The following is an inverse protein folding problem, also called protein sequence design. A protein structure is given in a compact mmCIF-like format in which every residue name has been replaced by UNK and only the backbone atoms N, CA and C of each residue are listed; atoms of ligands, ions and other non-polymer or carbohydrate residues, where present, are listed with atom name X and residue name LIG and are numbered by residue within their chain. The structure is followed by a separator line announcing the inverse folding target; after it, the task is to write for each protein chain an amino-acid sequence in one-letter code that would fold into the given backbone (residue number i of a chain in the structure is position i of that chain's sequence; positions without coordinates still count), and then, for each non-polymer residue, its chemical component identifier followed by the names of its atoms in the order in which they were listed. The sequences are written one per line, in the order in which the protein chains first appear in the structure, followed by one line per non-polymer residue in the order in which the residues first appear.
data_IF_982139334821
#
_entry.id   IF_982139334821
#
_cell.length_a   1.000
_cell.length_b   1.000
_cell.length_c   1.000
_cell.angle_alpha   90.00
_cell.angle_beta   90.00
_cell.angle_gamma   90.00
#
_symmetry.space_group_name_H-M   'P 1'
#
loop_
_entity.id
_entity.type
_entity.pdbx_description
1 polymer ?
#
# COMPACT_ATOMS: atom_id res chain seq x y z
N UNK A 1 -3.96 -11.19 7.63
CA UNK A 1 -2.48 -13.13 7.44
C UNK A 1 -3.50 -13.84 8.45
N UNK A 2 -2.29 -14.81 8.82
CA UNK A 2 -2.61 -15.88 10.01
C UNK A 2 -2.37 -15.06 11.21
N UNK A 3 -3.43 -15.58 12.25
CA UNK A 3 -3.78 -14.91 13.20
C UNK A 3 -2.59 -15.43 14.66
N UNK A 4 -1.92 -16.42 13.90
CA UNK A 4 -0.34 -17.10 14.57
C UNK A 4 0.73 -16.17 14.43
N UNK A 5 0.79 -15.23 13.20
CA UNK A 5 2.05 -14.53 13.04
C UNK A 5 1.82 -13.55 13.14
N UNK A 6 3.24 -12.61 13.94
CA UNK A 6 3.63 -11.30 14.10
C UNK A 6 3.09 -9.99 13.01
N UNK A 7 2.88 -9.32 13.42
CA UNK A 7 2.26 -7.62 12.40
C UNK A 7 3.28 -7.57 12.10
N UNK A 8 4.63 -7.51 12.68
CA UNK A 8 5.92 -6.69 12.34
C UNK A 8 7.13 -7.17 12.79
N UNK A 9 7.10 -8.35 11.74
CA UNK A 9 8.53 -9.18 11.90
C UNK A 9 9.69 -8.94 12.08
N UNK A 10 10.15 -7.84 11.17
CA UNK A 10 11.10 -7.36 10.83
C UNK A 10 11.60 -6.33 11.78
N UNK A 11 10.60 -5.04 12.27
CA UNK A 11 10.72 -4.26 13.59
C UNK A 11 10.35 -5.12 15.08
N UNK A 12 10.32 -5.99 15.26
CA UNK A 12 10.16 -6.94 16.47
C UNK A 12 10.55 -8.36 16.71
N UNK A 13 10.11 -8.95 16.41
CA UNK A 13 10.49 -10.55 16.27
C UNK A 13 11.73 -10.77 15.90
N UNK A 14 11.78 -10.92 14.90
CA UNK A 14 13.16 -11.18 14.17
C UNK A 14 14.31 -10.82 14.71
N UNK A 15 14.42 -9.80 15.04
CA UNK A 15 15.62 -9.34 15.57
C UNK A 15 15.92 -10.10 17.35
N UNK A 16 15.01 -10.71 18.09
CA UNK A 16 15.31 -11.40 18.89
C UNK A 16 15.81 -12.75 18.61
N UNK A 17 15.74 -13.42 17.42
CA UNK A 17 15.92 -14.71 16.76
C UNK A 17 17.30 -14.98 16.35
N UNK A 18 17.83 -16.16 16.34
CA UNK A 18 18.85 -16.32 15.38
C UNK A 18 18.66 -16.30 14.20
N UNK A 19 19.74 -15.66 13.42
CA UNK A 19 19.67 -14.79 11.79
C UNK A 19 19.12 -15.87 10.88
N UNK A 20 18.70 -16.79 10.99
CA UNK A 20 18.13 -18.18 10.27
C UNK A 20 16.56 -17.88 10.77
N UNK A 21 16.06 -18.33 11.88
CA UNK A 21 14.50 -18.27 12.07
C UNK A 21 14.12 -16.86 11.91
N UNK A 22 14.85 -15.68 12.13
CA UNK A 22 14.49 -14.38 11.80
C UNK A 22 14.03 -14.51 10.65
N UNK A 23 14.76 -14.93 9.30
CA UNK A 23 14.83 -14.88 8.10
C UNK A 23 13.33 -15.93 7.53
N UNK A 24 13.57 -16.82 8.54
CA UNK A 24 12.42 -17.85 8.45
C UNK A 24 10.77 -17.52 8.21
N UNK A 25 10.93 -16.78 9.74
CA UNK A 25 9.94 -16.33 10.27
C UNK A 25 9.27 -15.30 9.18
N UNK A 26 10.15 -14.19 8.63
CA UNK A 26 9.79 -12.51 7.80
C UNK A 26 9.00 -13.75 6.70
N UNK A 27 9.79 -14.65 5.99
CA UNK A 27 9.55 -15.05 4.84
C UNK A 27 7.77 -16.41 4.89
N UNK A 28 7.60 -16.53 6.45
CA UNK A 28 6.26 -17.00 6.59
C UNK A 28 5.28 -15.68 6.79
N UNK A 29 5.45 -14.57 7.01
CA UNK A 29 5.06 -13.56 7.45
C UNK A 29 4.50 -13.59 5.78
N UNK A 30 5.62 -12.59 5.19
CA UNK A 30 5.48 -12.62 3.88
C UNK A 30 4.39 -13.66 2.82
N UNK A 31 4.40 -14.96 2.79
CA UNK A 31 3.60 -15.79 1.71
C UNK A 31 2.59 -15.69 2.63
N UNK A 32 1.71 -15.31 4.05
CA UNK A 32 0.61 -15.02 4.43
C UNK A 32 0.34 -13.86 4.41
N UNK A 33 0.73 -13.11 4.02
CA UNK A 33 0.97 -11.59 3.78
C UNK A 33 0.33 -11.50 1.93
N UNK A 34 1.52 -12.34 1.48
CA UNK A 34 0.41 -12.30 -0.29
C UNK A 34 -0.78 -13.14 -0.29
N UNK A 35 -1.24 -14.31 0.48
CA UNK A 35 -2.18 -14.93 0.04
C UNK A 35 -3.52 -14.06 0.27
N UNK A 36 -3.15 -13.25 1.53
CA UNK A 36 -3.95 -12.67 2.24
C UNK A 36 -4.85 -11.24 1.36
N UNK A 37 -3.25 -10.79 0.72
CA UNK A 37 -3.48 -9.77 -0.28
C UNK A 37 -4.47 -9.92 -1.38
N UNK A 38 -4.01 -11.26 -1.57
CA UNK A 38 -4.82 -12.12 -2.85
C UNK A 38 -6.61 -12.24 -2.52
N UNK A 39 -6.67 -12.58 -1.57
CA UNK A 39 -7.72 -12.93 -0.94
C UNK A 39 -8.72 -11.53 -0.87
N UNK A 40 -8.35 -10.36 -0.21
CA UNK A 40 -8.95 -9.17 -0.02
C UNK A 40 -9.14 -8.46 -1.40
N UNK A 41 -8.39 -8.81 -2.37
CA UNK A 41 -8.44 -8.06 -3.50
C UNK A 41 -9.46 -9.15 -4.84
N UNK A 42 -9.76 -9.96 -4.06
CA UNK A 42 -10.80 -10.75 -4.53
C UNK A 42 -12.04 -10.12 -4.47
N UNK A 43 -12.10 -10.11 -3.06
CA UNK A 43 -13.12 -9.56 -2.27
C UNK A 43 -13.76 -8.23 -2.65
N UNK A 44 -12.61 -7.25 -3.14
CA UNK A 44 -12.49 -6.10 -3.79
C UNK A 44 -13.36 -6.53 -4.95
N UNK A 45 -13.06 -7.14 -5.94
CA UNK A 45 -13.37 -7.14 -6.84
C UNK A 45 -14.99 -7.73 -7.22
N UNK A 46 -15.55 -8.42 -6.31
CA UNK A 46 -17.13 -8.78 -6.42
C UNK A 46 -17.88 -7.42 -5.78
N UNK A 47 -17.26 -6.22 -5.09
CA UNK A 47 -18.23 -5.29 -4.94
C UNK A 47 -17.98 -3.91 -5.96
N UNK A 48 -16.76 -4.26 -6.41
CA UNK A 48 -16.22 -3.37 -7.23
C UNK A 48 -16.12 -3.28 -8.67
N UNK A 49 -17.13 -3.08 -9.85
CA UNK A 49 -17.17 -3.26 -10.77
C UNK A 49 -15.69 -2.34 -11.71
N UNK A 50 -14.65 -3.16 -12.87
CA UNK A 50 -14.25 -2.74 -13.40
C UNK A 50 -13.03 -1.46 -12.72
N UNK A 51 -12.40 -2.78 -11.82
CA UNK A 51 -10.91 -1.81 -11.25
C UNK A 51 -10.31 -1.43 -12.53
N UNK A 52 -9.59 -0.12 -12.23
CA UNK A 52 -8.94 0.39 -13.51
C UNK A 52 -7.63 0.41 -13.13
N UNK A 53 -7.62 0.14 -11.74
CA UNK A 53 -5.79 -0.24 -10.89
C UNK A 53 -5.68 0.37 -9.76
N UNK A 54 -4.60 0.35 -9.07
CA UNK A 54 -4.38 0.66 -7.51
C UNK A 54 -3.57 1.21 -7.69
N UNK A 55 -3.65 2.70 -6.47
CA UNK A 55 -2.36 3.54 -6.17
C UNK A 55 -1.96 2.96 -4.58
N UNK A 56 -0.97 2.54 -4.60
CA UNK A 56 0.08 2.50 -3.86
C UNK A 56 1.37 3.75 -3.12
N UNK A 57 1.55 3.85 -2.34
CA UNK A 57 2.39 5.06 -1.66
C UNK A 57 4.03 4.38 -2.13
N UNK A 58 4.51 4.96 -2.02
CA UNK A 58 6.40 4.75 -2.79
C UNK A 58 6.84 4.46 -1.67
N UNK A 59 7.64 3.29 -2.10
CA UNK A 59 8.29 2.41 -0.95
C UNK A 59 9.85 2.67 -1.50
N UNK A 60 10.65 2.73 -0.17
CA UNK A 60 12.12 3.30 0.12
C UNK A 60 12.77 2.05 -0.27
N UNK A 61 13.80 2.56 -1.29
CA UNK A 61 15.14 1.08 -1.27
C UNK A 61 14.63 0.04 0.30
N UNK A 62 15.24 -0.91 0.15
CA UNK A 62 15.54 -1.98 1.13
C UNK A 62 16.90 -2.44 1.19
N UNK A 63 17.76 -2.73 1.99
CA UNK A 63 18.63 -3.55 1.70
C UNK A 63 18.48 -5.36 0.58
N UNK A 64 19.04 -5.83 0.10
CA UNK A 64 18.60 -6.80 -0.88
C UNK A 64 17.91 -7.95 -0.18
N UNK A 65 18.61 -8.52 1.09
CA UNK A 65 18.73 -9.83 1.71
C UNK A 65 16.99 -9.16 3.30
N UNK A 66 16.61 -10.16 3.57
CA UNK A 66 15.71 -10.40 4.68
C UNK A 66 16.89 -9.83 5.95
N UNK A 67 18.09 -10.73 5.79
CA UNK A 67 18.84 -10.22 6.81
C UNK A 67 19.21 -9.35 7.01
N UNK A 68 20.35 -8.70 6.03
CA UNK A 68 20.56 -7.18 6.06
C UNK A 68 19.31 -6.16 6.81
N UNK A 69 18.33 -6.22 6.16
CA UNK A 69 17.13 -5.43 6.70
C UNK A 69 17.00 -5.95 7.96
N UNK A 70 17.06 -6.67 8.57
CA UNK A 70 16.65 -6.72 10.26
C UNK A 70 17.64 -6.00 11.09
N UNK A 71 18.87 -6.56 10.30
CA UNK A 71 20.16 -6.02 11.26
C UNK A 71 20.30 -4.33 11.09
N UNK A 72 19.78 -3.69 10.19
CA UNK A 72 19.46 -1.85 9.93
C UNK A 72 18.42 -1.74 10.48
N UNK A 73 18.82 -0.29 11.28
CA UNK A 73 18.29 0.29 11.78
C UNK A 73 16.70 0.58 11.33
N UNK A 74 17.43 1.33 9.67
CA UNK A 74 16.43 1.73 9.34
C UNK A 74 15.35 1.40 8.73
N UNK A 75 15.88 0.40 7.61
CA UNK A 75 15.23 -0.81 6.98
C UNK A 75 14.22 -1.80 7.95
N UNK A 76 14.40 -2.29 8.90
CA UNK A 76 14.09 -2.78 10.19
C UNK A 76 12.60 -2.22 10.57
N UNK A 77 12.70 -0.65 11.27
CA UNK A 77 11.42 0.34 10.92
C UNK A 77 10.43 0.27 9.89
N UNK A 78 10.72 0.41 8.72
CA UNK A 78 10.27 0.22 7.68
C UNK A 78 9.86 -1.32 6.36
N UNK A 79 10.77 -2.11 6.84
CA UNK A 79 10.34 -3.42 5.95
C UNK A 79 8.97 -4.40 6.18
N UNK A 80 8.06 -4.21 7.29
CA UNK A 80 6.86 -4.35 7.40
C UNK A 80 5.71 -4.16 6.37
N UNK A 81 5.89 -2.61 6.54
CA UNK A 81 4.77 -2.22 5.57
C UNK A 81 5.57 -1.72 4.22
N UNK A 82 6.33 -1.93 3.75
CA UNK A 82 6.91 -2.21 2.35
C UNK A 82 6.46 -3.71 2.48
N UNK A 83 7.12 -4.48 2.40
CA UNK A 83 6.25 -5.81 2.62
C UNK A 83 4.71 -6.21 2.40
N UNK A 84 3.53 -5.27 2.70
CA UNK A 84 2.88 -5.72 2.99
C UNK A 84 2.18 -4.63 1.88
N UNK A 85 2.91 -3.72 1.05
CA UNK A 85 2.54 -3.22 0.01
C UNK A 85 3.03 -3.62 -1.30
N UNK A 86 4.21 -4.46 -1.42
CA UNK A 86 4.54 -5.21 -1.79
C UNK A 86 3.54 -6.58 -2.09
N UNK A 87 3.24 -7.46 -1.34
CA UNK A 87 1.92 -7.97 -1.27
C UNK A 87 1.14 -7.81 -2.02
N UNK A 88 0.17 -6.36 -2.06
CA UNK A 88 -0.60 -5.74 -2.63
C UNK A 88 -0.40 -5.56 -4.21
N UNK A 89 0.70 -4.88 -3.98
CA UNK A 89 1.19 -4.41 -5.50
C UNK A 89 1.39 -5.78 -6.46
N UNK A 90 1.97 -6.64 -5.72
CA UNK A 90 1.75 -8.20 -6.72
C UNK A 90 0.11 -8.94 -6.95
N UNK A 91 -0.82 -8.65 -5.68
CA UNK A 91 -1.64 -9.28 -6.44
C UNK A 91 -2.42 -9.05 -6.89
N UNK A 92 -2.58 -7.57 -7.41
CA UNK A 92 -3.16 -6.76 -8.36
C UNK A 92 -2.20 -6.66 -9.32
N UNK A 93 -0.79 -6.65 -10.03
CA UNK A 93 -0.34 -6.53 -10.97
C UNK A 93 -0.88 -8.59 -11.58
N UNK A 94 -0.60 -9.74 -10.68
CA UNK A 94 -1.41 -10.56 -10.54
C UNK A 94 -3.20 -10.85 -11.60
N UNK A 95 -3.36 -9.82 -11.49
CA UNK A 95 -4.73 -9.63 -12.06
C UNK A 95 -4.65 -8.66 -13.70
N UNK A 96 -3.74 -8.78 -13.38
CA UNK A 96 -3.59 -6.98 -14.95
C UNK A 96 -3.85 -5.87 -14.34
N UNK A 97 -4.22 -5.47 -13.12
CA UNK A 97 -3.89 -4.27 -12.67
C UNK A 97 -2.98 -3.22 -12.72
N UNK A 98 -3.28 -1.82 -13.12
CA UNK A 98 -1.86 -1.37 -12.90
C UNK A 98 -1.94 -0.85 -12.01
N UNK A 99 -0.62 -0.82 -11.31
CA UNK A 99 -0.22 -0.34 -10.31
C UNK A 99 0.36 1.47 -10.23
N UNK A 100 -0.41 2.34 -9.36
CA UNK A 100 0.23 3.62 -9.79
C UNK A 100 0.91 3.88 -8.60
N UNK A 101 2.68 4.21 -8.63
CA UNK A 101 2.95 4.33 -7.16
C UNK A 101 2.95 6.24 -6.69
N UNK A 102 2.81 6.27 -5.78
CA UNK A 102 2.78 7.88 -5.38
C UNK A 102 3.45 8.00 -4.93
N UNK A 103 3.94 9.79 -4.37
CA UNK A 103 4.18 10.38 -3.33
C UNK A 103 3.41 11.18 -2.69
N UNK A 104 3.18 10.81 -1.16
CA UNK A 104 2.41 11.25 -0.45
C UNK A 104 2.25 13.21 -0.21
N UNK A 105 3.77 13.31 -0.59
CA UNK A 105 4.38 14.63 -0.42
C UNK A 105 3.53 15.43 -1.66
N UNK A 106 3.00 15.44 -2.72
CA UNK A 106 3.06 15.93 -3.87
C UNK A 106 1.20 15.29 -4.11
N UNK A 107 1.06 13.68 -3.94
CA UNK A 107 -0.33 13.39 -4.72
C UNK A 107 -1.95 14.17 -3.79
N UNK A 108 -2.01 15.20 -3.54
CA UNK A 108 -2.56 16.26 -3.41
C UNK A 108 -2.66 17.46 -4.72
N UNK A 109 -1.67 17.91 -4.72
CA UNK A 109 -1.43 18.77 -6.15
C UNK A 109 -1.60 17.62 -7.04
N UNK A 110 -0.92 17.05 -7.09
CA UNK A 110 -1.65 15.95 -8.52
C UNK A 110 -3.53 15.79 -8.70
N UNK A 111 -3.81 15.02 -7.79
CA UNK A 111 -4.60 15.15 -7.86
C UNK A 111 -6.12 16.57 -7.87
N UNK A 112 -5.69 17.18 -7.46
CA UNK A 112 -5.67 18.84 -7.92
C UNK A 112 -5.72 19.35 -9.29
N UNK A 113 -4.57 18.78 -9.95
CA UNK A 113 -4.39 19.18 -11.23
C UNK A 113 -5.17 18.26 -12.11
N UNK A 114 -5.32 16.95 -11.98
CA UNK A 114 -5.89 15.70 -12.57
C UNK A 114 -7.43 16.99 -12.72
N UNK A 115 -8.39 17.17 -11.60
CA UNK A 115 -9.45 17.85 -11.09
C UNK A 115 -9.85 18.84 -12.27
N UNK A 116 -8.50 19.25 -12.32
CA UNK A 116 -8.27 20.79 -12.23
C UNK A 116 -9.10 22.15 -11.45
N UNK A 117 -8.82 21.53 -10.18
CA UNK A 117 -9.21 22.71 -8.81
C UNK A 117 -7.95 23.14 -8.44
N UNK A 118 -8.17 23.95 -7.99
CA UNK A 118 -7.19 24.98 -7.29
C UNK A 118 -6.36 24.33 -5.80
N UNK A 119 -7.30 23.30 -5.03
CA UNK A 119 -6.59 22.74 -4.14
C UNK A 119 -7.72 21.20 -4.17
N UNK A 120 -7.19 20.35 -3.80
CA UNK A 120 -8.14 19.10 -3.30
C UNK A 120 -9.08 19.06 -2.04
N UNK A 121 -8.55 19.50 -1.03
CA UNK A 121 -9.28 19.57 0.09
C UNK A 121 -10.66 20.29 0.16
N UNK A 122 -10.98 21.48 -0.94
CA UNK A 122 -12.08 21.43 -0.77
C UNK A 122 -12.90 20.76 -1.39
N UNK A 123 -12.74 19.88 -2.57
CA UNK A 123 -13.17 18.46 -3.53
C UNK A 123 -13.75 17.63 -2.38
N UNK A 124 -12.41 17.36 -1.59
CA UNK A 124 -12.54 16.35 -0.81
C UNK A 124 -13.85 16.65 0.47
N UNK A 125 -14.05 17.74 1.25
CA UNK A 125 -14.90 18.46 1.88
C UNK A 125 -16.05 18.32 0.99
N UNK A 126 -16.45 18.43 0.26
CA UNK A 126 -17.70 18.80 -0.27
C UNK A 126 -18.12 16.86 -0.08
N UNK A 127 -17.40 15.87 -0.66
CA UNK A 127 -17.88 14.71 -1.16
C UNK A 127 -18.06 13.98 0.48
N UNK A 128 -17.20 14.36 1.71
CA UNK A 128 -17.74 13.57 2.91
C UNK A 128 -18.53 14.25 3.20
N UNK A 129 -19.27 15.76 3.24
CA UNK A 129 -20.79 15.94 3.32
C UNK A 129 -21.22 15.02 3.05
N UNK A 130 -21.55 14.79 1.88
CA UNK A 130 -22.62 14.22 0.61
C UNK A 130 -22.29 12.71 1.10
N UNK A 131 -21.32 11.98 1.30
CA UNK A 131 -21.16 10.70 1.25
C UNK A 131 -21.37 10.20 2.80
N UNK A 132 -20.83 11.13 4.04
CA UNK A 132 -21.11 10.95 5.63
C UNK A 132 -19.93 9.99 5.91
N UNK A 133 -20.10 9.37 7.15
CA UNK A 133 -18.40 9.21 7.85
C UNK A 133 -18.59 7.93 7.17
N UNK A 134 -16.98 7.31 7.56
CA UNK A 134 -16.34 7.56 8.00
C UNK A 134 -14.60 8.13 7.33
N UNK A 135 -15.08 9.30 6.08
CA UNK A 135 -14.36 9.61 5.92
C UNK A 135 -13.24 10.54 6.44
N UNK A 136 -11.91 10.11 6.79
CA UNK A 136 -10.67 11.10 7.64
C UNK A 136 -9.55 11.14 6.94
N UNK A 137 -8.06 11.83 7.11
CA UNK A 137 -6.91 11.61 6.44
C UNK A 137 -6.87 10.35 5.45
N UNK A 138 -7.12 9.04 6.45
CA UNK A 138 -6.30 8.25 5.24
C UNK A 138 -7.28 7.68 4.20
N UNK A 139 -8.40 8.20 4.25
CA UNK A 139 -9.23 8.11 3.26
C UNK A 139 -9.24 9.05 2.17
N UNK A 140 -8.90 10.34 2.74
CA UNK A 140 -8.47 11.33 1.86
C UNK A 140 -7.23 11.47 1.51
N UNK A 141 -6.27 11.07 1.31
CA UNK A 141 -4.84 10.35 0.99
C UNK A 141 -5.03 8.89 -0.21
N UNK A 142 -5.75 8.24 0.23
CA UNK A 142 -6.26 7.55 -0.55
C UNK A 142 -7.12 7.82 -2.13
N UNK A 143 -8.04 8.41 -1.48
CA UNK A 143 -9.07 9.17 -2.66
C UNK A 143 -7.71 10.22 -4.03
N UNK A 144 -7.00 10.94 -3.21
CA UNK A 144 -5.87 11.93 -3.74
C UNK A 144 -5.32 10.82 -4.90
N UNK A 145 -4.95 9.85 -4.24
CA UNK A 145 -4.02 8.81 -4.97
C UNK A 145 -4.68 8.18 -6.25
N UNK A 146 -6.09 7.78 -6.01
CA UNK A 146 -6.53 7.13 -6.84
C UNK A 146 -7.21 8.16 -7.88
N UNK A 147 -7.65 9.69 -7.68
CA UNK A 147 -7.36 10.42 -8.83
C UNK A 147 -6.42 10.67 -9.38
N UNK A 148 -5.17 10.99 -8.59
CA UNK A 148 -4.12 11.22 -9.43
C UNK A 148 -3.95 10.00 -10.23
N UNK A 149 -3.90 8.99 -10.21
CA UNK A 149 -3.84 7.65 -11.22
C UNK A 149 -4.52 7.51 -12.25
N UNK A 150 -5.99 8.31 -12.04
CA UNK A 150 -6.83 8.20 -12.93
C UNK A 150 -6.27 8.85 -14.00
N UNK A 151 -5.97 9.89 -14.20
CA UNK A 151 -5.29 10.61 -15.38
C UNK A 151 -4.25 10.65 -15.97
N UNK A 152 -3.18 9.20 -15.71
CA UNK A 152 -2.09 9.06 -16.50
C UNK A 152 -2.33 7.64 -17.59
N UNK A 153 -3.69 7.32 -17.10
CA UNK A 153 -4.05 6.51 -18.37
C UNK A 153 -4.81 7.14 -19.41
N UNK A 154 -5.36 8.09 -19.48
CA UNK A 154 -6.01 9.18 -20.17
C UNK A 154 -5.21 9.91 -21.68
N UNK A 155 -4.04 9.47 -21.23
CA UNK A 155 -2.69 9.96 -21.93
C UNK A 155 -2.34 8.72 -22.80
N UNK A 156 -2.07 7.91 -22.36
CA UNK A 156 -1.85 6.59 -22.88
C UNK A 156 -2.64 5.99 -23.95
#
# INVERSE_FOLDING_TARGET
MDDDLPAIPHHHEAQMLPSNEGVALVERVRASAEEHAARALEEVATTVPHIAGVALRNCPELPPTIAERIKDYRARNVADWVMYRQAIAGAAAARGWPIYWYDAKTVFDEAGRALRVATFDAQFQDMRKTVGAPWNNDHKLAMAAAIAASTLRSAR
#
